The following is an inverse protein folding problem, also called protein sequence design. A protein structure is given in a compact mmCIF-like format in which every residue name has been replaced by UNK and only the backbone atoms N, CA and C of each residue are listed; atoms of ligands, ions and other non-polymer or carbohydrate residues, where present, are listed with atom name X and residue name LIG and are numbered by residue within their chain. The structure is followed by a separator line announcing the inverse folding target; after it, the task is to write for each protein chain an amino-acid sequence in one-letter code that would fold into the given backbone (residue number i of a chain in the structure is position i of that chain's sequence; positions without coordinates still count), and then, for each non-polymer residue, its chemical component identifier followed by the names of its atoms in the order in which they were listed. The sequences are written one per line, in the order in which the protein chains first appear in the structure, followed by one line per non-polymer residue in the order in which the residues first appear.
data_IF_440878619995
#
_entry.id   IF_440878619995
#
_cell.length_a   1.000
_cell.length_b   1.000
_cell.length_c   1.000
_cell.angle_alpha   90.00
_cell.angle_beta   90.00
_cell.angle_gamma   90.00
#
_symmetry.space_group_name_H-M   'P 1'
#
loop_
_entity.id
_entity.type
_entity.pdbx_description
1 polymer ?
#
# COMPACT_ATOMS: atom_id res chain seq x y z
N UNK A 1 8.06 -28.47 -42.81
CA UNK A 1 8.17 -27.12 -42.90
C UNK A 1 7.69 -26.81 -44.14
N UNK A 2 6.56 -26.02 -44.02
CA UNK A 2 5.43 -26.46 -45.29
C UNK A 2 5.60 -24.55 -46.14
N UNK A 3 6.21 -23.70 -45.05
CA UNK A 3 6.22 -22.50 -45.81
C UNK A 3 7.29 -22.10 -47.04
N UNK A 4 8.27 -22.95 -46.58
CA UNK A 4 9.59 -22.78 -47.84
C UNK A 4 9.94 -23.92 -48.66
N UNK A 5 10.47 -23.48 -49.75
CA UNK A 5 11.38 -24.43 -51.04
C UNK A 5 11.98 -24.20 -51.40
N UNK A 6 12.79 -24.79 -52.33
CA UNK A 6 13.60 -24.74 -52.86
C UNK A 6 13.79 -23.65 -54.41
N UNK A 7 13.75 -22.41 -53.60
CA UNK A 7 13.87 -21.33 -55.07
C UNK A 7 14.29 -21.41 -56.34
N UNK A 8 15.14 -23.25 -56.79
CA UNK A 8 15.72 -22.73 -57.67
C UNK A 8 14.55 -23.73 -58.48
N UNK A 9 14.62 -25.18 -57.82
CA UNK A 9 13.30 -26.39 -58.44
C UNK A 9 12.22 -26.49 -57.84
N UNK A 10 11.49 -25.65 -56.80
CA UNK A 10 10.52 -25.61 -56.31
C UNK A 10 10.28 -26.94 -55.49
N UNK A 11 10.68 -27.65 -54.58
CA UNK A 11 11.06 -28.74 -54.39
C UNK A 11 10.61 -28.21 -52.96
N UNK A 12 9.89 -28.95 -52.15
CA UNK A 12 9.47 -28.86 -50.72
C UNK A 12 9.51 -29.94 -49.83
N UNK A 13 10.45 -31.06 -50.55
CA UNK A 13 11.24 -32.37 -50.17
C UNK A 13 12.35 -32.40 -50.51
N UNK A 14 12.98 -32.90 -49.58
CA UNK A 14 14.46 -32.81 -48.91
C UNK A 14 14.99 -32.63 -47.62
N UNK A 15 16.06 -33.56 -46.92
CA UNK A 15 16.14 -33.68 -45.79
C UNK A 15 16.87 -32.41 -45.34
N UNK A 16 17.62 -31.59 -45.96
CA UNK A 16 18.11 -30.53 -45.56
C UNK A 16 17.78 -29.04 -46.71
N UNK A 17 18.20 -27.84 -46.26
CA UNK A 17 17.87 -26.94 -46.62
C UNK A 17 18.85 -25.78 -46.22
N UNK A 18 18.98 -25.21 -47.23
CA UNK A 18 20.49 -24.08 -47.04
C UNK A 18 19.89 -22.40 -47.06
N UNK A 19 19.98 -21.70 -46.56
CA UNK A 19 19.61 -20.34 -46.90
C UNK A 19 20.77 -19.53 -47.52
N UNK A 20 21.41 -18.87 -48.35
CA UNK A 20 22.40 -18.30 -49.01
C UNK A 20 22.08 -16.61 -48.12
N UNK A 21 23.50 -16.23 -48.21
CA UNK A 21 23.04 -14.51 -47.90
C UNK A 21 22.56 -13.70 -48.61
N UNK A 22 22.17 -14.00 -50.11
CA UNK A 22 21.25 -13.34 -50.96
C UNK A 22 20.14 -13.26 -50.54
N UNK A 23 19.75 -14.29 -49.69
CA UNK A 23 17.99 -14.57 -49.01
C UNK A 23 17.76 -15.52 -50.02
N UNK A 24 17.99 -16.59 -51.00
CA UNK A 24 17.88 -17.77 -51.89
C UNK A 24 17.95 -19.08 -50.79
N UNK A 25 16.66 -19.40 -50.73
CA UNK A 25 16.56 -21.17 -50.17
C UNK A 25 16.83 -22.38 -50.91
N UNK A 26 18.08 -23.24 -51.03
CA UNK A 26 18.27 -24.23 -51.77
C UNK A 26 18.38 -25.34 -51.04
N UNK A 27 17.42 -26.70 -51.74
CA UNK A 27 17.60 -28.12 -51.60
C UNK A 27 19.18 -28.35 -51.13
N UNK A 28 19.54 -29.40 -50.60
CA UNK A 28 20.92 -30.14 -50.96
C UNK A 28 21.27 -30.16 -52.29
N UNK A 29 20.70 -30.86 -52.75
CA UNK A 29 21.11 -31.03 -54.79
C UNK A 29 21.16 -29.33 -55.12
N UNK A 30 20.66 -28.19 -55.04
CA UNK A 30 20.98 -26.80 -55.71
C UNK A 30 21.78 -26.14 -54.96
N UNK A 31 22.63 -26.64 -54.33
CA UNK A 31 23.68 -26.02 -53.40
C UNK A 31 25.30 -26.32 -54.60
N UNK A 32 25.62 -25.42 -55.12
CA UNK A 32 26.81 -24.77 -55.69
C UNK A 32 27.74 -24.08 -55.19
N UNK A 33 28.87 -23.29 -55.91
CA UNK A 33 29.29 -22.76 -55.57
C UNK A 33 29.09 -21.35 -55.51
N UNK A 34 28.30 -20.93 -56.40
CA UNK A 34 26.97 -19.55 -56.30
C UNK A 34 26.29 -19.66 -56.40
N UNK A 35 25.35 -18.79 -55.71
CA UNK A 35 23.39 -18.96 -55.59
C UNK A 35 23.32 -19.22 -57.17
N UNK A 36 22.29 -20.49 -56.95
CA UNK A 36 21.83 -21.33 -57.92
C UNK A 36 20.91 -20.44 -58.50
N UNK A 37 20.22 -19.44 -57.90
CA UNK A 37 18.99 -18.57 -58.19
C UNK A 37 19.28 -17.23 -59.75
N UNK A 38 20.53 -16.51 -58.22
CA UNK A 38 21.07 -15.07 -59.00
C UNK A 38 22.77 -15.02 -59.60
N UNK A 39 23.12 -16.20 -59.27
CA UNK A 39 24.79 -16.04 -59.75
C UNK A 39 25.50 -15.18 -58.96
N UNK A 40 24.90 -14.73 -58.00
CA UNK A 40 26.17 -14.12 -56.46
C UNK A 40 26.88 -15.19 -55.66
N UNK A 41 27.91 -14.73 -55.47
CA UNK A 41 28.94 -14.82 -54.66
C UNK A 41 28.71 -14.99 -53.37
N UNK A 42 27.96 -16.59 -52.73
CA UNK A 42 26.83 -16.34 -50.98
C UNK A 42 27.56 -17.16 -50.07
N UNK A 43 27.27 -17.02 -49.21
CA UNK A 43 27.97 -18.37 -47.89
C UNK A 43 26.56 -18.88 -48.24
N UNK A 44 26.19 -19.94 -47.60
CA UNK A 44 25.39 -20.93 -47.59
C UNK A 44 25.27 -21.08 -45.91
N UNK A 45 24.18 -21.04 -45.16
CA UNK A 45 23.66 -21.53 -43.64
C UNK A 45 22.42 -22.69 -43.92
N UNK A 46 22.91 -23.74 -43.16
CA UNK A 46 22.11 -24.87 -43.28
C UNK A 46 20.87 -24.21 -42.46
N UNK A 47 19.88 -24.45 -42.75
CA UNK A 47 18.79 -24.56 -42.14
C UNK A 47 18.49 -25.74 -40.90
N UNK A 48 18.93 -25.64 -39.85
CA UNK A 48 18.54 -27.09 -38.86
C UNK A 48 18.27 -26.19 -37.63
N UNK A 49 18.15 -27.17 -36.53
CA UNK A 49 17.70 -26.65 -34.94
C UNK A 49 18.67 -26.20 -34.42
N UNK A 50 19.99 -26.35 -34.79
CA UNK A 50 20.98 -26.15 -34.45
C UNK A 50 21.70 -24.51 -34.69
N UNK A 51 21.29 -23.81 -35.25
CA UNK A 51 21.45 -22.40 -35.78
C UNK A 51 21.10 -21.76 -34.50
N UNK A 52 21.76 -20.48 -34.75
CA UNK A 52 22.04 -19.33 -33.57
C UNK A 52 20.22 -18.89 -33.21
N UNK A 53 19.85 -18.55 -32.15
CA UNK A 53 18.34 -18.23 -31.68
C UNK A 53 17.70 -16.95 -32.81
N UNK A 54 19.18 -16.01 -33.09
CA UNK A 54 18.00 -15.05 -33.82
C UNK A 54 18.33 -15.46 -35.12
N UNK A 55 18.37 -16.47 -35.82
CA UNK A 55 18.66 -16.94 -37.22
C UNK A 55 17.79 -17.80 -37.20
N UNK A 56 17.31 -18.99 -36.52
CA UNK A 56 16.14 -19.35 -36.82
C UNK A 56 14.68 -18.76 -36.22
N UNK A 57 15.02 -17.77 -35.69
CA UNK A 57 13.84 -16.86 -35.52
C UNK A 57 12.72 -16.71 -36.94
N UNK A 58 13.45 -16.49 -37.98
CA UNK A 58 13.12 -16.16 -39.41
C UNK A 58 11.85 -17.54 -40.16
N UNK A 59 12.46 -18.88 -39.27
CA UNK A 59 12.09 -19.55 -39.61
C UNK A 59 10.82 -20.52 -39.25
N UNK A 60 10.80 -19.99 -37.82
CA UNK A 60 9.73 -20.42 -36.61
C UNK A 60 8.46 -20.07 -37.59
N UNK A 61 7.16 -20.67 -37.60
CA UNK A 61 6.03 -20.30 -37.03
C UNK A 61 5.62 -18.83 -36.74
N UNK A 62 5.32 -18.15 -37.27
CA UNK A 62 4.54 -16.55 -36.77
C UNK A 62 3.44 -16.74 -35.81
N UNK A 63 2.62 -17.79 -36.29
CA UNK A 63 1.38 -17.70 -34.94
C UNK A 63 1.84 -18.13 -33.72
N UNK A 64 2.89 -19.17 -33.16
CA UNK A 64 3.80 -19.84 -32.26
C UNK A 64 4.30 -19.07 -31.56
N UNK A 65 5.20 -17.58 -33.05
CA UNK A 65 6.15 -16.86 -32.14
C UNK A 65 5.38 -15.53 -31.33
N UNK A 66 4.41 -15.34 -31.55
CA UNK A 66 2.95 -14.08 -31.61
C UNK A 66 2.43 -14.89 -30.31
N UNK A 67 1.79 -16.41 -30.16
CA UNK A 67 1.50 -16.71 -28.99
C UNK A 67 2.65 -16.98 -27.24
N UNK A 68 3.67 -17.03 -27.96
CA UNK A 68 4.69 -16.94 -26.95
C UNK A 68 4.91 -15.68 -26.41
N UNK A 69 4.78 -14.89 -27.28
CA UNK A 69 5.09 -13.44 -27.11
C UNK A 69 3.83 -12.37 -26.42
N UNK A 70 2.62 -13.08 -26.53
CA UNK A 70 1.47 -12.69 -26.06
C UNK A 70 1.40 -13.16 -24.25
N UNK A 71 1.69 -14.53 -23.95
CA UNK A 71 1.71 -15.17 -23.18
C UNK A 71 2.73 -14.71 -21.62
N UNK A 72 4.20 -13.89 -22.46
CA UNK A 72 4.74 -13.11 -21.79
C UNK A 72 4.27 -11.40 -21.56
N UNK A 73 3.72 -11.03 -22.45
CA UNK A 73 2.25 -9.76 -22.11
C UNK A 73 1.71 -9.73 -21.32
N UNK A 74 1.09 -10.71 -21.03
CA UNK A 74 -0.30 -11.39 -20.61
C UNK A 74 0.58 -11.46 -18.66
N UNK A 75 1.67 -11.95 -18.54
CA UNK A 75 1.84 -12.03 -17.34
C UNK A 75 2.38 -10.76 -16.65
N UNK A 76 2.90 -9.94 -17.48
CA UNK A 76 3.61 -8.58 -17.26
C UNK A 76 2.20 -7.62 -16.57
N UNK A 77 1.30 -7.86 -18.08
CA UNK A 77 -0.20 -7.60 -17.04
C UNK A 77 -0.76 -7.64 -16.01
N UNK A 78 -0.79 -8.75 -15.83
CA UNK A 78 -1.11 -9.72 -14.45
C UNK A 78 -0.67 -9.02 -13.30
N UNK A 79 1.16 -9.04 -13.35
CA UNK A 79 1.92 -8.23 -12.37
C UNK A 79 1.95 -6.89 -12.04
N UNK A 80 1.31 -6.05 -13.08
CA UNK A 80 1.24 -4.87 -12.81
C UNK A 80 -0.41 -4.27 -12.40
N UNK A 81 -0.98 -5.56 -12.81
CA UNK A 81 -2.72 -5.25 -12.38
C UNK A 81 -2.42 -5.62 -10.81
N UNK A 82 -2.20 -6.86 -9.92
CA UNK A 82 -1.68 -7.02 -8.50
C UNK A 82 -1.16 -5.73 -8.06
N UNK A 83 -0.12 -4.90 -8.91
CA UNK A 83 0.52 -4.13 -7.99
C UNK A 83 -0.46 -2.74 -7.49
N UNK A 84 -1.05 -2.63 -8.36
CA UNK A 84 -2.65 -1.56 -8.38
C UNK A 84 -3.38 -1.95 -7.59
N UNK A 85 -3.43 -3.36 -7.60
CA UNK A 85 -4.66 -3.82 -6.23
C UNK A 85 -4.40 -3.63 -4.90
N UNK A 86 -2.75 -3.96 -4.58
CA UNK A 86 -1.80 -3.67 -3.28
C UNK A 86 -2.24 -2.34 -3.08
N UNK A 87 -2.39 -1.39 -3.55
CA UNK A 87 -2.05 0.21 -3.67
C UNK A 87 -3.69 0.50 -3.14
N UNK A 88 -4.74 -0.55 -4.09
CA UNK A 88 -6.17 0.60 -3.61
C UNK A 88 -6.36 -0.38 -2.67
N UNK A 89 -5.80 -1.66 -1.68
CA UNK A 89 -6.29 -2.49 -0.53
C UNK A 89 -5.42 -1.05 0.48
N UNK A 90 -4.34 -0.57 0.44
CA UNK A 90 -3.64 -0.04 1.42
C UNK A 90 -4.26 1.33 1.55
N UNK A 91 -4.54 2.06 0.52
CA UNK A 91 -5.46 3.12 0.55
C UNK A 91 -7.03 3.49 1.18
N UNK A 92 -7.56 1.98 0.86
CA UNK A 92 -8.90 1.60 1.14
C UNK A 92 -9.35 1.39 3.05
N UNK A 93 -7.66 0.77 3.37
CA UNK A 93 -7.49 0.35 4.85
C UNK A 93 -6.96 1.93 5.53
N UNK A 94 -6.23 3.02 4.84
CA UNK A 94 -5.94 4.32 5.48
C UNK A 94 -7.50 5.00 5.64
N UNK A 95 -7.87 4.71 4.41
CA UNK A 95 -9.35 5.81 4.93
C UNK A 95 -10.52 5.20 5.90
N UNK A 96 -10.30 3.85 6.34
CA UNK A 96 -11.40 3.48 7.30
C UNK A 96 -10.58 3.92 8.56
N UNK A 97 -9.36 3.80 8.60
CA UNK A 97 -8.70 4.46 9.84
C UNK A 97 -8.81 5.86 10.30
N UNK A 98 -8.35 6.69 9.08
CA UNK A 98 -8.65 8.05 9.14
C UNK A 98 -10.41 8.20 9.22
N UNK A 99 -11.27 7.69 8.97
CA UNK A 99 -13.00 7.33 9.33
C UNK A 99 -13.49 7.60 10.40
N UNK A 100 -12.29 6.16 11.26
CA UNK A 100 -12.51 5.80 12.51
C UNK A 100 -12.29 7.15 13.43
N UNK A 101 -10.83 7.66 13.16
CA UNK A 101 -10.27 8.76 14.16
C UNK A 101 -11.07 10.00 13.68
N UNK A 102 -11.41 10.04 12.86
CA UNK A 102 -12.54 11.70 12.94
C UNK A 102 -13.85 10.89 13.71
N UNK A 103 -14.28 10.42 14.00
CA UNK A 103 -15.17 9.44 14.69
C UNK A 103 -14.95 9.96 16.07
N UNK A 104 -13.97 9.09 16.56
CA UNK A 104 -13.32 9.58 17.82
C UNK A 104 -13.46 10.99 18.04
N UNK A 105 -12.71 11.99 17.40
CA UNK A 105 -12.59 13.32 17.20
C UNK A 105 -13.81 13.58 17.53
N UNK A 106 -14.68 13.04 16.89
CA UNK A 106 -16.03 14.20 16.78
C UNK A 106 -16.65 13.91 17.98
N UNK A 107 -16.89 12.96 18.95
CA UNK A 107 -17.30 12.30 19.77
C UNK A 107 -16.66 13.17 20.55
N UNK A 108 -15.47 13.11 20.94
CA UNK A 108 -14.83 13.94 21.70
C UNK A 108 -15.18 15.49 21.68
N UNK A 109 -15.03 16.02 21.42
CA UNK A 109 -15.47 17.03 20.69
C UNK A 109 -17.11 17.48 21.30
N UNK A 110 -17.93 16.52 21.21
CA UNK A 110 -19.13 16.30 21.98
C UNK A 110 -19.18 16.83 23.45
N UNK A 111 -18.28 15.58 23.74
CA UNK A 111 -17.99 15.24 25.68
C UNK A 111 -17.17 16.50 26.25
N UNK A 112 -16.34 17.14 25.02
CA UNK A 112 -16.05 18.50 25.69
C UNK A 112 -16.30 19.67 25.64
N UNK A 113 -17.78 19.70 24.75
CA UNK A 113 -18.66 20.94 25.07
C UNK A 113 -19.84 20.62 26.28
N UNK A 114 -20.26 19.60 26.64
CA UNK A 114 -21.67 18.99 27.17
C UNK A 114 -20.37 19.38 29.01
N UNK A 115 -19.09 18.37 29.21
CA UNK A 115 -18.40 19.42 30.49
C UNK A 115 -17.68 20.69 30.52
N UNK A 116 -17.91 21.35 29.05
CA UNK A 116 -18.02 22.70 29.19
C UNK A 116 -18.93 23.54 29.79
N UNK A 117 -20.20 22.96 29.86
CA UNK A 117 -21.79 23.56 29.92
C UNK A 117 -21.75 23.08 31.49
N UNK A 118 -21.25 21.75 31.71
CA UNK A 118 -21.61 21.54 32.95
C UNK A 118 -20.69 22.08 34.14
N UNK A 119 -19.07 22.47 33.95
CA UNK A 119 -17.88 23.60 34.74
C UNK A 119 -19.03 25.52 34.83
N UNK A 120 -19.34 25.54 33.93
CA UNK A 120 -20.29 26.76 33.75
C UNK A 120 -21.01 26.95 34.73
N UNK A 121 -21.92 26.10 34.51
CA UNK A 121 -23.05 25.80 35.41
C UNK A 121 -22.09 25.68 37.15
N UNK A 122 -21.23 24.64 37.53
CA UNK A 122 -20.87 24.55 38.59
C UNK A 122 -20.23 25.88 39.18
N UNK A 123 -19.50 26.37 38.12
CA UNK A 123 -18.91 27.71 38.77
C UNK A 123 -20.24 28.90 39.20
N UNK A 124 -21.33 28.90 38.44
CA UNK A 124 -21.92 29.78 38.55
C UNK A 124 -22.46 29.21 40.49
N UNK A 125 -22.91 28.19 40.33
CA UNK A 125 -23.28 27.78 41.82
C UNK A 125 -22.39 27.85 42.92
N UNK A 126 -20.91 28.00 42.86
CA UNK A 126 -20.11 27.93 43.68
C UNK A 126 -20.26 29.83 44.23
N UNK A 127 -20.30 30.59 42.91
CA UNK A 127 -20.49 31.86 43.36
C UNK A 127 -21.62 31.99 44.10
N UNK A 128 -22.80 31.51 43.58
CA UNK A 128 -24.16 31.54 44.75
C UNK A 128 -23.25 31.17 46.45
N UNK A 129 -22.92 29.79 46.97
CA UNK A 129 -22.83 29.53 47.66
C UNK A 129 -21.96 30.35 47.95
N UNK A 130 -21.06 31.05 47.75
CA UNK A 130 -19.62 32.22 48.23
C UNK A 130 -20.50 33.29 49.04
N UNK A 131 -21.53 33.35 48.10
CA UNK A 131 -22.37 34.75 48.45
C UNK A 131 -22.85 34.45 49.99
N UNK A 132 -23.96 33.52 49.49
CA UNK A 132 -24.58 33.08 51.25
C UNK A 132 -23.94 32.14 52.14
N UNK A 133 -22.59 32.19 52.07
CA UNK A 133 -21.43 31.54 52.81
C UNK A 133 -21.35 32.98 53.74
N UNK A 134 -20.69 33.75 53.28
CA UNK A 134 -20.40 35.27 53.19
C UNK A 134 -21.63 36.16 53.97
N UNK A 135 -23.12 36.18 53.52
CA UNK A 135 -24.37 36.70 54.40
C UNK A 135 -24.64 35.75 55.48
N UNK A 136 -24.23 34.58 55.85
CA UNK A 136 -24.57 33.97 57.12
C UNK A 136 -23.21 34.02 58.07
N UNK A 137 -22.18 34.39 57.34
CA UNK A 137 -20.62 34.82 58.38
C UNK A 137 -21.17 36.26 59.08
N UNK A 138 -22.02 37.08 58.55
CA UNK A 138 -22.13 38.56 59.09
C UNK A 138 -23.03 38.77 60.37
N UNK A 139 -23.76 38.04 61.14
CA UNK A 139 -24.62 37.85 62.03
C UNK A 139 -23.29 37.17 63.11
N UNK A 140 -22.54 36.34 62.56
CA UNK A 140 -21.71 35.40 63.40
C UNK A 140 -20.47 36.43 64.07
N UNK A 141 -19.76 37.62 63.23
CA UNK A 141 -19.13 38.63 63.08
C UNK A 141 -19.73 39.40 64.52
N UNK A 142 -20.63 39.80 64.28
CA UNK A 142 -21.34 41.37 64.75
C UNK A 142 -21.73 40.42 66.84
N UNK A 143 -22.02 39.19 66.58
CA UNK A 143 -22.12 38.42 67.97
C UNK A 143 -21.12 38.11 68.59
N UNK A 144 -19.53 38.35 67.84
CA UNK A 144 -18.21 38.17 69.08
C UNK A 144 -17.36 39.11 69.78
N UNK A 145 -18.52 40.55 69.50
CA UNK A 145 -17.80 42.06 70.00
C UNK A 145 -18.50 42.09 71.78
N UNK A 146 -18.55 41.24 72.10
CA UNK A 146 -18.74 41.26 73.66
C UNK A 146 -17.79 40.58 74.45
N UNK A 147 -16.52 41.51 75.12
CA UNK A 147 -15.91 41.07 75.77
C UNK A 147 -16.51 40.41 77.20
N UNK A 148 -15.77 38.96 77.33
CA UNK A 148 -16.17 37.74 78.23
C UNK A 148 -14.97 37.67 78.84
N UNK A 149 -13.71 37.95 79.65
CA UNK A 149 -12.62 37.24 79.67
C UNK A 149 -12.89 36.00 80.65
N UNK A 150 -12.54 34.84 80.13
CA UNK A 150 -12.49 33.47 80.57
C UNK A 150 -10.58 33.12 80.13
N UNK A 151 -9.67 33.41 80.89
CA UNK A 151 -8.29 32.66 80.98
C UNK A 151 -8.52 31.21 81.59
N UNK A 152 -8.26 30.21 80.92
CA UNK A 152 -8.08 28.84 81.61
C UNK A 152 -6.67 28.52 80.48
N UNK A 153 -5.93 28.60 81.10
CA UNK A 153 -4.33 27.63 81.54
C UNK A 153 -4.39 26.50 80.41
N UNK A 154 -2.87 26.26 79.81
CA UNK A 154 -1.63 25.44 79.04
C UNK A 154 -2.09 23.88 79.00
N UNK A 155 -1.46 23.57 77.95
CA UNK A 155 -1.11 22.13 77.74
C UNK A 155 -1.80 20.71 77.73
N UNK A 156 -2.65 20.95 76.56
CA UNK A 156 -3.22 19.32 75.60
C UNK A 156 -3.34 19.69 74.52
N UNK A 157 -2.11 18.79 73.65
CA UNK A 157 -1.99 18.38 72.33
C UNK A 157 -2.46 17.53 72.07
N UNK A 158 -3.77 17.63 71.19
CA UNK A 158 -4.42 16.37 71.04
C UNK A 158 -3.72 15.66 69.56
N UNK A 159 -3.18 14.89 69.82
CA UNK A 159 -3.26 13.72 67.91
C UNK A 159 -4.68 13.16 68.47
N UNK A 160 -5.16 12.69 67.29
CA UNK A 160 -6.21 12.34 66.58
C UNK A 160 -5.76 10.80 66.12
N UNK A 161 -5.63 10.08 66.91
CA UNK A 161 -5.25 8.35 66.35
C UNK A 161 -6.35 7.91 65.20
N UNK A 162 -4.88 7.65 64.38
CA UNK A 162 -5.35 7.30 63.02
C UNK A 162 -5.29 5.66 62.77
N UNK A 163 -6.56 5.31 62.88
CA UNK A 163 -7.09 3.67 62.68
C UNK A 163 -6.42 3.15 61.65
N UNK A 164 -5.59 2.18 61.34
CA UNK A 164 -4.97 1.92 59.98
C UNK A 164 -5.33 0.49 60.27
N UNK A 165 -6.61 -0.12 59.50
CA UNK A 165 -6.48 -1.61 59.29
C UNK A 165 -6.25 -2.22 58.03
N UNK A 166 -5.09 -3.06 58.43
CA UNK A 166 -4.68 -4.27 56.60
C UNK A 166 -4.12 -5.16 58.05
N UNK A 167 -4.27 -6.23 57.48
CA UNK A 167 -3.93 -6.94 56.01
C UNK A 167 -5.47 -7.54 55.45
#
# INVERSE_FOLDING_TARGET
MDWFHCSKCFTKRGSSFAVTSCGHICCEACIISECSVCGASCCYLTISDEMKPQEKVFFKEPLKLMQSRLEHISQIAVFQQKQMERIIIHLRHMTVELERRLKELTDKGYQLSELRRENDVLKKHILELKKENAELKKPLSQRRVSPGHLHIDSGQRMTLPVAITSP
#
